data_IF_998658078487
#
_entry.id   IF_998658078487
#
_cell.length_a   1.000
_cell.length_b   1.000
_cell.length_c   1.000
_cell.angle_alpha   90.00
_cell.angle_beta   90.00
_cell.angle_gamma   90.00
#
_symmetry.space_group_name_H-M   'P 1'
#
loop_
_entity.id
_entity.type
_entity.pdbx_description
1 polymer ?
#
# COMPACT_ATOMS: atom_id res chain seq x y z
N UNK A 1 41.77 35.14 -40.31
CA UNK A 1 42.62 33.99 -41.72
C UNK A 1 43.26 33.74 -40.84
N UNK A 2 42.76 31.95 -39.80
CA UNK A 2 42.22 31.34 -40.67
C UNK A 2 41.56 29.87 -40.00
N UNK A 3 40.27 29.69 -39.73
CA UNK A 3 39.26 28.16 -39.96
C UNK A 3 39.46 27.20 -38.80
N UNK A 4 38.22 27.35 -38.15
CA UNK A 4 37.99 26.01 -38.08
C UNK A 4 37.57 25.11 -38.23
N UNK A 5 38.06 23.90 -38.19
CA UNK A 5 37.57 23.12 -39.34
C UNK A 5 36.78 21.95 -38.28
N UNK A 6 35.34 21.89 -38.19
CA UNK A 6 34.69 21.33 -37.64
C UNK A 6 34.25 19.51 -39.07
N UNK A 7 35.52 18.11 -38.26
CA UNK A 7 34.73 16.88 -38.78
C UNK A 7 33.75 16.39 -38.03
N UNK A 8 32.55 15.89 -38.77
CA UNK A 8 31.09 15.25 -38.29
C UNK A 8 31.60 13.39 -38.64
N UNK A 9 31.83 12.84 -38.13
CA UNK A 9 31.50 11.27 -38.24
C UNK A 9 31.96 10.45 -37.24
N UNK A 10 31.61 10.11 -36.02
CA UNK A 10 30.92 8.43 -36.22
C UNK A 10 30.12 7.87 -35.24
N UNK A 11 29.21 7.41 -36.19
CA UNK A 11 28.01 6.49 -35.89
C UNK A 11 27.64 6.28 -34.32
N UNK A 12 26.56 5.74 -33.81
CA UNK A 12 25.35 5.76 -32.80
C UNK A 12 25.76 3.85 -32.55
N UNK A 13 26.02 2.93 -31.71
CA UNK A 13 26.03 2.07 -31.27
C UNK A 13 24.93 1.86 -30.26
N UNK A 14 24.00 1.39 -30.81
CA UNK A 14 22.97 0.94 -29.83
C UNK A 14 23.59 -0.47 -28.98
N UNK A 15 23.36 -0.07 -27.86
CA UNK A 15 23.63 -1.43 -27.08
C UNK A 15 21.84 -1.59 -26.39
N UNK A 16 21.78 -2.94 -27.09
CA UNK A 16 21.12 -3.96 -26.58
C UNK A 16 21.62 -4.21 -25.62
N UNK A 17 20.49 -4.25 -23.88
CA UNK A 17 20.84 -5.25 -23.00
C UNK A 17 20.34 -6.92 -23.68
N UNK A 18 21.50 -7.38 -23.57
CA UNK A 18 21.36 -8.88 -23.71
C UNK A 18 20.41 -10.08 -22.56
N UNK A 19 19.18 -10.28 -22.55
CA UNK A 19 18.96 -11.20 -21.31
C UNK A 19 19.98 -12.42 -21.19
N UNK A 20 20.35 -12.27 -19.87
CA UNK A 20 20.79 -13.71 -19.14
C UNK A 20 20.02 -13.31 -17.83
N UNK A 21 19.85 -14.38 -17.24
CA UNK A 21 19.08 -14.32 -15.68
C UNK A 21 19.81 -14.69 -15.12
N UNK A 22 20.38 -14.09 -13.30
CA UNK A 22 20.38 -14.95 -12.31
C UNK A 22 19.79 -13.86 -11.00
N UNK A 23 18.86 -15.17 -10.37
CA UNK A 23 18.12 -14.36 -9.10
C UNK A 23 19.21 -13.95 -8.09
N UNK A 24 18.78 -12.85 -7.88
CA UNK A 24 19.33 -11.95 -6.82
C UNK A 24 18.13 -11.13 -6.01
N UNK A 25 18.36 -11.27 -4.43
CA UNK A 25 17.10 -10.25 -3.81
C UNK A 25 17.23 -8.83 -3.85
N UNK A 26 15.94 -7.98 -4.10
CA UNK A 26 16.59 -6.47 -3.56
C UNK A 26 15.00 -6.01 -3.72
N UNK A 27 14.68 -5.32 -2.56
CA UNK A 27 13.65 -5.02 -1.92
C UNK A 27 13.22 -3.37 -2.72
N UNK A 28 12.54 -3.26 -4.31
CA UNK A 28 12.18 -2.59 -4.81
C UNK A 28 10.92 -2.95 -5.46
N UNK A 29 9.80 -3.19 -5.22
CA UNK A 29 8.48 -2.66 -5.62
C UNK A 29 7.38 -1.71 -5.44
N UNK A 30 7.74 -0.25 -5.47
CA UNK A 30 7.50 0.58 -5.69
C UNK A 30 5.58 0.82 -5.56
N UNK A 31 4.66 0.56 -4.99
CA UNK A 31 3.52 1.38 -5.54
C UNK A 31 2.37 0.54 -5.54
N UNK A 32 1.61 0.73 -4.86
CA UNK A 32 -0.50 -0.10 -5.13
C UNK A 32 -0.73 -1.40 -4.71
N UNK A 33 0.09 -2.43 -4.42
CA UNK A 33 -0.21 -3.79 -4.43
C UNK A 33 0.15 -4.61 -3.14
N UNK A 34 0.18 -4.24 -2.08
CA UNK A 34 0.84 -4.53 -0.70
C UNK A 34 -0.34 -4.72 -0.08
N UNK A 35 -1.73 -4.61 -0.16
CA UNK A 35 -2.74 -5.08 1.02
C UNK A 35 -3.85 -5.99 0.46
N UNK A 36 -3.61 -6.92 1.64
CA UNK A 36 -4.35 -8.62 1.40
C UNK A 36 -5.53 -8.34 2.02
N UNK A 37 -6.29 -8.83 1.08
CA UNK A 37 -7.87 -8.71 2.01
C UNK A 37 -7.60 -9.99 2.28
N UNK A 38 -7.83 -10.53 3.55
CA UNK A 38 -8.33 -11.77 4.42
C UNK A 38 -9.87 -12.35 4.63
N UNK A 39 -10.54 -11.18 4.35
CA UNK A 39 -11.75 -11.91 4.17
C UNK A 39 -12.90 -10.26 4.29
N UNK A 40 -14.26 -10.23 4.50
CA UNK A 40 -15.01 -9.34 3.62
C UNK A 40 -14.64 -8.04 4.26
N UNK A 41 -14.19 -8.66 5.84
CA UNK A 41 -14.19 -7.67 6.96
C UNK A 41 -12.66 -7.22 7.18
N UNK A 42 -11.68 -7.86 6.79
CA UNK A 42 -10.82 -7.39 7.17
C UNK A 42 -9.26 -7.20 6.54
N UNK A 43 -8.73 -6.49 6.08
CA UNK A 43 -7.75 -6.40 5.22
C UNK A 43 -6.44 -6.02 6.09
N UNK A 44 -5.05 -6.92 5.48
CA UNK A 44 -4.20 -6.93 6.09
C UNK A 44 -3.20 -5.39 4.94
N UNK A 45 -2.74 -5.00 6.02
CA UNK A 45 -1.88 -3.33 5.19
C UNK A 45 -0.88 -3.66 5.66
N UNK A 46 0.34 -4.46 6.42
CA UNK A 46 1.63 -4.85 6.31
C UNK A 46 1.71 -5.62 7.24
N UNK A 47 2.25 -7.00 6.58
CA UNK A 47 2.65 -8.26 7.29
C UNK A 47 4.48 -8.18 7.40
N UNK A 48 5.22 -8.38 8.18
CA UNK A 48 6.43 -8.73 8.24
C UNK A 48 7.02 -9.60 7.42
N UNK A 49 8.12 -9.31 6.57
CA UNK A 49 8.28 -10.11 5.67
C UNK A 49 9.03 -11.27 5.93
N UNK A 50 9.76 -11.32 6.92
CA UNK A 50 10.54 -12.84 7.57
C UNK A 50 9.53 -13.95 8.12
N UNK A 51 10.09 -14.82 7.31
CA UNK A 51 9.29 -16.42 8.55
C UNK A 51 9.53 -16.55 9.29
N UNK A 52 10.82 -15.94 9.90
CA UNK A 52 11.89 -16.10 11.81
C UNK A 52 10.94 -14.77 11.90
N UNK A 53 10.52 -13.54 11.65
CA UNK A 53 9.94 -12.74 12.84
C UNK A 53 8.78 -13.14 13.09
N UNK A 54 8.41 -13.57 14.34
CA UNK A 54 7.19 -13.45 14.71
C UNK A 54 6.77 -12.31 14.71
N UNK A 55 5.17 -12.21 14.24
CA UNK A 55 4.36 -10.74 15.15
C UNK A 55 4.23 -10.86 16.16
N UNK A 56 4.91 -9.60 17.04
CA UNK A 56 4.46 -9.53 18.10
C UNK A 56 3.37 -8.68 18.46
N UNK A 57 3.06 -7.90 17.87
CA UNK A 57 1.56 -6.82 18.26
C UNK A 57 1.06 -6.80 16.75
N UNK A 58 -0.08 -7.03 17.17
CA UNK A 58 -1.06 -6.71 15.90
C UNK A 58 -2.08 -5.01 16.38
N UNK A 59 -1.71 -4.11 15.25
CA UNK A 59 -2.34 -3.13 15.00
C UNK A 59 -3.48 -3.09 14.44
N UNK A 60 -4.57 -2.81 14.97
CA UNK A 60 -6.27 -3.14 14.06
C UNK A 60 -6.79 -1.64 13.91
N UNK A 61 -6.78 -1.51 12.74
CA UNK A 61 -7.29 0.15 12.52
C UNK A 61 -8.78 0.09 12.57
N UNK A 62 -9.88 1.38 12.58
CA UNK A 62 -10.94 1.15 12.11
C UNK A 62 -11.20 2.31 11.83
N UNK A 63 -11.50 2.84 10.76
CA UNK A 63 -12.13 3.44 9.90
C UNK A 63 -13.31 4.53 10.86
N UNK A 64 -13.26 5.58 10.15
CA UNK A 64 -14.02 6.56 10.70
C UNK A 64 -15.47 6.60 10.12
N UNK A 65 -17.11 6.91 10.65
CA UNK A 65 -18.23 6.56 9.82
C UNK A 65 -18.35 7.43 8.59
N UNK A 66 -18.40 6.04 7.63
CA UNK A 66 -18.48 6.74 6.11
C UNK A 66 -19.63 7.24 5.34
N UNK A 67 -19.60 8.43 4.96
CA UNK A 67 -21.13 8.66 4.40
C UNK A 67 -21.52 8.19 2.87
N UNK A 68 -20.20 7.34 1.99
CA UNK A 68 -20.27 7.07 1.12
C UNK A 68 -19.99 5.11 1.44
N UNK A 69 -20.90 4.42 0.68
CA UNK A 69 -20.39 3.02 0.85
C UNK A 69 -18.87 2.94 -0.81
N UNK A 70 -17.75 3.24 0.31
CA UNK A 70 -17.16 2.82 -0.68
C UNK A 70 -16.66 1.05 -0.38
N UNK A 71 -16.08 0.65 -1.35
CA UNK A 71 -15.81 -0.65 -1.56
C UNK A 71 -14.84 -1.17 -0.64
N UNK A 72 -13.62 0.12 -0.30
CA UNK A 72 -12.46 -0.31 0.51
C UNK A 72 -12.68 0.87 1.42
N UNK A 73 -13.04 1.03 2.34
CA UNK A 73 -12.90 2.35 3.36
C UNK A 73 -11.69 2.85 3.57
N UNK A 74 -10.73 1.92 3.85
CA UNK A 74 -9.41 1.91 4.10
C UNK A 74 -8.46 3.16 3.49
N UNK A 75 -8.98 3.10 2.24
CA UNK A 75 -7.85 3.74 1.04
C UNK A 75 -8.86 5.06 0.58
N UNK A 76 -10.16 5.00 1.06
CA UNK A 76 -10.36 6.43 1.15
C UNK A 76 -9.97 7.37 2.88
N UNK A 77 -9.69 6.72 3.41
CA UNK A 77 -8.96 7.08 4.60
C UNK A 77 -7.65 7.55 5.08
N UNK A 78 -7.08 6.45 4.82
CA UNK A 78 -5.65 6.53 5.23
C UNK A 78 -4.41 6.40 4.50
N UNK A 79 -5.15 6.62 2.51
CA UNK A 79 -4.21 7.10 1.49
C UNK A 79 -3.31 8.50 2.05
N UNK A 80 -1.98 8.42 1.77
CA UNK A 80 -1.50 9.90 1.72
C UNK A 80 -1.76 10.41 0.68
N UNK A 81 -1.88 11.53 0.62
CA UNK A 81 -2.09 12.46 -0.62
C UNK A 81 -0.24 12.54 -1.22
N UNK A 82 0.98 12.29 -1.18
CA UNK A 82 2.37 12.00 -1.90
C UNK A 82 1.90 11.25 -2.62
N UNK A 83 2.80 11.94 -3.98
CA UNK A 83 2.48 11.38 -5.28
C UNK A 83 2.57 9.83 -5.28
N UNK A 84 2.68 9.15 -4.41
CA UNK A 84 3.27 7.47 -4.32
C UNK A 84 1.50 6.91 -4.10
N UNK A 85 1.02 7.78 -2.96
CA UNK A 85 -0.59 7.40 -2.13
C UNK A 85 -0.71 6.32 -1.79
N UNK A 86 0.85 6.27 -1.06
CA UNK A 86 0.60 5.51 0.00
C UNK A 86 0.14 4.78 0.75
N UNK A 87 -0.38 4.15 1.93
CA UNK A 87 -1.25 3.92 2.51
C UNK A 87 -0.17 4.02 3.95
N UNK A 88 -0.69 5.51 4.36
CA UNK A 88 0.42 5.84 5.65
C UNK A 88 0.50 4.96 6.81
N UNK A 89 -0.76 4.39 7.44
CA UNK A 89 0.20 3.20 8.43
C UNK A 89 0.80 2.36 8.13
N UNK A 90 0.76 1.47 6.75
CA UNK A 90 1.56 0.38 6.14
C UNK A 90 3.06 1.16 6.08
N UNK A 91 3.27 2.39 6.15
CA UNK A 91 4.68 3.02 5.50
C UNK A 91 5.08 3.40 6.70
N UNK A 92 4.46 4.54 7.82
CA UNK A 92 4.85 4.89 9.06
C UNK A 92 5.12 4.14 9.81
N UNK A 93 4.19 3.06 10.19
CA UNK A 93 4.08 2.64 11.77
C UNK A 93 4.92 1.15 11.46
N UNK A 94 4.70 0.52 9.95
CA UNK A 94 5.86 -0.43 9.96
C UNK A 94 7.34 -0.26 9.64
N UNK A 95 8.03 1.42 9.42
CA UNK A 95 9.03 1.87 9.97
C UNK A 95 9.20 2.09 11.68
N UNK A 96 8.03 2.43 11.92
CA UNK A 96 8.40 2.55 13.69
C UNK A 96 8.56 0.87 14.33
N UNK A 97 7.00 0.20 13.71
CA UNK A 97 6.98 -1.25 14.38
C UNK A 97 7.31 -2.15 13.39
N UNK A 98 8.80 -2.95 12.81
CA UNK A 98 8.71 -3.61 11.67
C UNK A 98 8.38 -4.75 12.21
N UNK A 99 8.03 -5.27 13.59
CA UNK A 99 7.49 -6.72 13.68
C UNK A 99 6.25 -6.55 13.96
N UNK A 100 5.23 -5.36 13.41
CA UNK A 100 3.95 -5.27 13.75
C UNK A 100 3.30 -5.85 12.67
N UNK A 101 1.93 -6.40 13.14
CA UNK A 101 1.61 -6.80 11.83
C UNK A 101 0.32 -5.77 12.01
N UNK A 102 -0.17 -5.16 10.82
CA UNK A 102 -1.19 -4.09 10.89
C UNK A 102 -2.35 -4.41 9.75
N UNK A 103 -3.35 -4.16 10.29
CA UNK A 103 -5.03 -4.53 9.95
C UNK A 103 -5.88 -3.40 10.06
N UNK A 104 -7.04 -3.64 9.23
CA UNK A 104 -7.75 -3.10 8.45
C UNK A 104 -9.20 -3.60 9.09
N UNK A 105 -10.31 -2.73 9.30
CA UNK A 105 -11.28 -3.53 10.13
C UNK A 105 -12.57 -2.15 8.50
N UNK A 106 -12.98 -3.58 7.80
CA UNK A 106 -14.43 -2.88 7.30
C UNK A 106 -15.87 -3.81 7.74
N UNK A 107 -16.51 -3.00 8.45
CA UNK A 107 -17.95 -2.92 8.99
C UNK A 107 -18.56 -2.08 8.53
N UNK A 108 -19.95 -2.96 7.98
CA UNK A 108 -21.55 -2.14 7.92
C UNK A 108 -21.29 -0.90 8.88
N UNK A 109 -20.94 0.25 8.56
CA UNK A 109 -21.69 1.46 9.56
C UNK A 109 -23.19 1.83 8.92
N UNK A 110 -23.66 1.14 8.16
CA UNK A 110 -24.92 1.61 7.62
C UNK A 110 -26.07 1.59 8.93
N UNK A 111 -26.65 2.82 9.44
CA UNK A 111 -27.70 2.84 10.66
C UNK A 111 -28.69 2.64 10.01
N UNK A 112 -28.97 0.92 10.51
CA UNK A 112 -30.55 0.97 10.08
C UNK A 112 -31.71 1.83 11.54
N UNK A 113 -32.64 2.17 10.35
CA UNK A 113 -33.71 3.14 11.53
C UNK A 113 -34.15 2.03 11.60
N UNK A 114 -34.71 1.61 12.97
CA UNK A 114 -35.22 0.65 13.36
C UNK A 114 -36.65 1.47 13.69
N UNK A 115 -37.94 0.77 13.85
CA UNK A 115 -38.88 1.88 13.98
C UNK A 115 -39.10 1.69 15.80
N UNK A 116 -38.64 1.23 16.69
CA UNK A 116 -38.33 1.53 17.82
C UNK A 116 -37.73 2.56 18.53
N UNK A 117 -38.04 3.70 18.96
CA UNK A 117 -37.59 4.49 19.81
C UNK A 117 -36.39 3.89 20.82
N UNK A 118 -35.44 4.35 20.17
CA UNK A 118 -33.53 4.70 20.57
C UNK A 118 -33.16 3.66 21.08
N UNK A 119 -33.65 1.93 20.57
CA UNK A 119 -32.95 0.57 21.46
C UNK A 119 -31.85 0.55 20.17
N UNK A 120 -31.00 0.66 20.55
CA UNK A 120 -29.88 -0.31 19.45
C UNK A 120 -29.84 -1.79 19.65
N UNK A 121 -29.96 -2.55 18.48
CA UNK A 121 -29.99 -3.80 18.12
C UNK A 121 -29.73 -4.46 19.29
N UNK A 122 -29.67 -5.39 20.12
CA UNK A 122 -28.58 -6.46 20.59
C UNK A 122 -28.09 -7.23 19.82
N UNK A 123 -27.09 -7.66 19.47
CA UNK A 123 -26.62 -9.14 18.89
C UNK A 123 -26.34 -9.98 19.83
#
# INVERSE_FOLDING_TARGET
>A
MDRITRQPSESVSEIEPESSGTADSGAHALGDKFHRKMNDSVYELYRPSTADMNTDIDIVFFHGLQLKQDATPYLSTWRSRDAERSLWPSKWLAEDYPTARILSIHYDGSMKKTDHDGSVPRC
#
